data_IF_917083176935
#
_entry.id   IF_917083176935
#
_cell.length_a   1.000
_cell.length_b   1.000
_cell.length_c   1.000
_cell.angle_alpha   90.00
_cell.angle_beta   90.00
_cell.angle_gamma   90.00
#
_symmetry.space_group_name_H-M   'P 1'
#
loop_
_entity.id
_entity.type
_entity.pdbx_description
1 polymer ?
#
# COMPACT_ATOMS: atom_id res chain seq x y z
N UNK A 1 -23.20 15.50 -0.39
CA UNK A 1 -23.47 14.34 -1.39
C UNK A 1 -24.44 13.05 -0.70
N UNK A 2 -24.98 12.66 -0.62
CA UNK A 2 -26.12 11.86 -0.03
C UNK A 2 -25.58 10.63 0.76
N UNK A 3 -25.59 10.54 1.95
CA UNK A 3 -25.63 8.82 2.23
C UNK A 3 -26.41 7.74 1.25
N UNK A 4 -25.62 6.93 0.71
CA UNK A 4 -26.82 5.58 0.27
C UNK A 4 -26.68 4.46 1.31
N UNK A 5 -27.34 3.54 1.41
CA UNK A 5 -27.28 2.25 2.24
C UNK A 5 -26.80 1.16 1.28
N UNK A 6 -25.92 0.04 1.62
CA UNK A 6 -25.54 -0.58 1.11
C UNK A 6 -25.85 -1.89 1.85
N UNK A 7 -26.37 -2.90 1.47
CA UNK A 7 -26.80 -4.08 2.22
C UNK A 7 -25.82 -5.26 1.68
N UNK A 8 -24.55 -5.45 2.63
CA UNK A 8 -24.14 -6.39 1.95
C UNK A 8 -23.64 -7.62 2.82
N UNK A 9 -23.56 -8.96 2.09
CA UNK A 9 -23.67 -10.50 3.07
C UNK A 9 -22.01 -10.79 3.28
N UNK A 10 -21.98 -10.73 4.20
CA UNK A 10 -20.19 -11.14 4.85
C UNK A 10 -20.17 -11.97 5.97
N UNK A 11 -19.09 -13.48 5.92
CA UNK A 11 -19.09 -14.50 6.37
C UNK A 11 -19.16 -13.87 8.26
N UNK A 12 -20.15 -14.58 9.14
CA UNK A 12 -19.77 -14.53 10.22
C UNK A 12 -18.61 -14.19 11.03
N UNK A 13 -17.67 -14.89 10.38
CA UNK A 13 -16.05 -14.94 11.27
C UNK A 13 -15.57 -13.29 11.38
N UNK A 14 -15.98 -12.62 10.01
CA UNK A 14 -15.32 -11.17 9.73
C UNK A 14 -16.05 -10.26 10.21
N UNK A 15 -17.43 -10.33 10.52
CA UNK A 15 -18.24 -9.81 11.21
C UNK A 15 -17.75 -9.79 12.68
N UNK A 16 -17.41 -10.39 13.32
CA UNK A 16 -17.34 -10.50 14.77
C UNK A 16 -15.79 -9.82 14.79
N UNK A 17 -14.75 -10.08 14.05
CA UNK A 17 -13.58 -9.52 14.05
C UNK A 17 -13.71 -8.07 13.91
N UNK A 18 -14.73 -7.63 12.75
CA UNK A 18 -14.95 -6.07 12.94
C UNK A 18 -15.47 -5.50 13.79
N UNK A 19 -16.43 -6.06 14.53
CA UNK A 19 -16.86 -5.70 15.95
C UNK A 19 -15.49 -5.46 16.79
N UNK A 20 -15.11 -6.55 16.92
CA UNK A 20 -13.73 -6.38 18.03
C UNK A 20 -12.39 -5.25 17.81
N UNK A 21 -12.31 -4.98 16.44
CA UNK A 21 -11.29 -4.37 15.91
C UNK A 21 -12.47 -2.44 16.44
N UNK A 22 -13.39 -2.86 16.17
CA UNK A 22 -14.36 -1.61 16.15
C UNK A 22 -14.33 -1.13 17.66
N UNK A 23 -14.64 -1.62 18.23
CA UNK A 23 -14.69 -1.64 19.92
C UNK A 23 -13.24 -1.12 20.76
N UNK A 24 -12.38 -2.02 20.34
CA UNK A 24 -10.41 -1.51 20.19
C UNK A 24 -10.45 -0.40 20.20
N UNK A 25 -10.52 0.43 18.66
CA UNK A 25 -9.95 1.35 18.23
C UNK A 25 -11.26 2.39 18.09
N UNK A 26 -12.37 2.70 19.19
CA UNK A 26 -13.38 3.30 18.92
C UNK A 26 -14.34 3.83 17.81
N UNK A 27 -14.43 3.25 16.40
CA UNK A 27 -14.84 3.23 15.07
C UNK A 27 -15.99 2.17 15.12
N UNK A 28 -16.91 2.62 14.00
CA UNK A 28 -17.82 1.95 13.79
C UNK A 28 -17.39 0.87 12.52
N UNK A 29 -17.84 0.10 12.41
CA UNK A 29 -18.15 -1.35 11.26
C UNK A 29 -18.68 -0.35 10.01
N UNK A 30 -19.29 0.61 9.88
CA UNK A 30 -19.60 1.41 8.43
C UNK A 30 -18.58 2.37 8.34
N UNK A 31 -17.56 3.19 9.31
CA UNK A 31 -16.77 3.90 9.10
C UNK A 31 -15.49 2.94 8.44
N UNK A 32 -15.23 2.21 8.94
CA UNK A 32 -14.47 1.15 8.45
C UNK A 32 -14.39 0.47 7.07
N UNK A 33 -15.51 -0.38 6.49
CA UNK A 33 -16.15 -0.02 5.13
C UNK A 33 -16.06 1.24 4.09
N UNK A 34 -16.42 2.12 4.81
CA UNK A 34 -16.23 3.62 4.18
C UNK A 34 -14.68 3.91 4.08
N UNK A 35 -14.12 4.15 5.21
CA UNK A 35 -12.71 4.24 4.85
C UNK A 35 -11.82 2.89 3.61
N UNK A 36 -12.17 2.00 4.00
CA UNK A 36 -11.87 0.72 3.50
C UNK A 36 -12.17 1.56 1.58
N UNK A 37 -13.40 1.63 1.33
CA UNK A 37 -13.86 2.03 0.09
C UNK A 37 -13.47 2.82 -0.55
N UNK A 38 -13.39 3.95 0.16
CA UNK A 38 -12.65 5.45 -0.40
C UNK A 38 -11.34 5.32 -0.57
N UNK A 39 -10.70 4.66 -0.04
CA UNK A 39 -9.09 4.54 -0.42
C UNK A 39 -8.84 3.49 -1.51
N UNK A 40 -9.78 2.75 -2.07
CA UNK A 40 -9.76 1.63 -3.86
C UNK A 40 -9.23 2.65 -4.65
N UNK A 41 -8.33 2.23 -5.22
CA UNK A 41 -7.80 2.58 -6.67
C UNK A 41 -8.91 2.69 -7.69
N UNK A 42 -9.48 4.08 -8.15
CA UNK A 42 -11.11 4.08 -9.13
C UNK A 42 -10.10 4.01 -10.56
N UNK A 43 -8.96 3.89 -10.71
CA UNK A 43 -7.88 4.23 -12.25
C UNK A 43 -7.48 2.94 -12.54
N UNK A 44 -8.54 2.52 -12.85
CA UNK A 44 -8.19 1.61 -14.01
C UNK A 44 -7.21 1.60 -15.40
N UNK A 45 -7.13 3.03 -15.35
CA UNK A 45 -6.75 3.53 -16.78
C UNK A 45 -5.32 4.54 -16.87
N UNK A 46 -4.67 3.72 -16.50
CA UNK A 46 -3.07 4.27 -17.06
C UNK A 46 -1.89 4.47 -16.23
N UNK A 47 -1.09 3.97 -15.56
CA UNK A 47 -0.29 3.85 -15.19
C UNK A 47 0.06 4.22 -13.95
N UNK A 48 0.49 3.38 -12.88
CA UNK A 48 1.51 3.22 -11.48
C UNK A 48 1.04 4.53 -10.88
N UNK A 49 -0.05 3.84 -9.39
CA UNK A 49 -0.48 5.00 -8.62
C UNK A 49 0.98 5.69 -8.42
N UNK A 50 1.69 6.84 -8.60
CA UNK A 50 2.84 7.20 -8.63
C UNK A 50 3.88 6.86 -7.98
N UNK A 51 4.91 5.75 -8.11
CA UNK A 51 5.44 5.07 -6.94
C UNK A 51 5.92 6.51 -5.84
N UNK A 52 5.58 6.14 -4.83
CA UNK A 52 6.56 7.62 -3.99
C UNK A 52 7.36 7.57 -4.00
N UNK A 53 8.46 8.40 -4.27
CA UNK A 53 9.97 8.35 -4.33
C UNK A 53 10.73 7.77 -3.76
N UNK A 54 10.55 7.03 -2.55
CA UNK A 54 11.01 6.37 -1.69
C UNK A 54 10.86 4.51 -2.57
N UNK A 55 9.43 4.48 -2.96
CA UNK A 55 9.10 3.23 -3.40
C UNK A 55 9.85 2.53 -4.61
N UNK A 56 9.88 4.04 -5.92
CA UNK A 56 10.75 3.82 -7.14
C UNK A 56 12.24 3.60 -6.79
N UNK A 57 12.79 4.58 -5.81
CA UNK A 57 13.84 3.69 -5.41
C UNK A 57 14.60 2.66 -4.99
N UNK A 58 13.87 2.12 -4.54
CA UNK A 58 13.87 0.34 -4.05
C UNK A 58 13.21 -0.41 -5.20
N UNK A 59 12.53 -0.46 -5.72
CA UNK A 59 12.30 -0.76 -7.11
C UNK A 59 13.41 -0.83 -8.42
N UNK A 60 14.24 0.35 -8.37
CA UNK A 60 15.31 0.95 -9.02
C UNK A 60 16.61 0.03 -8.38
N UNK A 61 16.46 0.03 -7.59
CA UNK A 61 17.72 -0.72 -6.89
C UNK A 61 17.66 -2.38 -6.92
N UNK A 62 15.87 -2.96 -6.66
CA UNK A 62 15.90 -4.19 -7.06
C UNK A 62 16.19 -4.54 -8.49
N UNK A 63 15.71 -3.60 -9.38
CA UNK A 63 15.90 -3.76 -11.16
C UNK A 63 17.26 -3.85 -11.33
N UNK A 64 18.42 -3.82 -10.98
CA UNK A 64 19.79 -3.97 -11.11
C UNK A 64 20.17 -5.56 -10.72
N UNK A 65 20.53 -6.87 -10.83
CA UNK A 65 21.13 -7.72 -10.22
C UNK A 65 22.63 -7.24 -9.72
N UNK A 66 23.06 -5.66 -9.49
CA UNK A 66 24.36 -5.05 -9.07
C UNK A 66 25.31 -6.35 -7.80
N UNK A 67 25.82 -6.98 -8.01
CA UNK A 67 26.74 -7.86 -6.96
C UNK A 67 27.37 -6.45 -6.26
N UNK A 68 28.07 -6.88 -4.93
CA UNK A 68 28.59 -6.42 -4.40
C UNK A 68 30.05 -5.58 -4.70
N UNK A 69 30.61 -6.98 -5.75
CA UNK A 69 31.62 -6.56 -6.25
C UNK A 69 31.39 -5.27 -7.29
N UNK A 70 30.11 -5.47 -8.04
CA UNK A 70 30.16 -4.06 -8.91
C UNK A 70 30.27 -2.92 -8.33
N UNK A 71 29.51 -2.87 -6.66
CA UNK A 71 29.56 -1.91 -6.20
C UNK A 71 31.24 -1.35 -5.61
N UNK A 72 31.61 -1.94 -5.24
CA UNK A 72 33.12 -2.03 -4.86
C UNK A 72 34.09 -1.83 -6.25
N UNK A 73 33.50 -2.09 -7.36
CA UNK A 73 34.80 -1.39 -8.34
C UNK A 73 34.34 -0.18 -8.32
N UNK A 74 32.64 0.84 -9.00
CA UNK A 74 32.52 1.67 -8.71
C UNK A 74 32.54 2.71 -7.75
N UNK A 75 33.28 2.26 -6.48
CA UNK A 75 33.84 3.11 -5.02
C UNK A 75 35.09 3.40 -5.40
N UNK A 76 35.73 2.64 -5.93
CA UNK A 76 37.15 2.68 -6.95
C UNK A 76 37.34 3.88 -7.46
N UNK A 77 36.31 3.52 -8.83
CA UNK A 77 36.86 4.44 -9.75
C UNK A 77 36.50 5.70 -9.81
N UNK A 78 35.18 5.87 -8.80
CA UNK A 78 34.81 7.52 -8.10
C UNK A 78 35.95 7.97 -7.26
N UNK A 79 36.33 7.49 -6.63
CA UNK A 79 36.94 7.91 -5.22
C UNK A 79 38.28 7.58 -5.14
N UNK A 80 39.23 6.46 -6.00
CA UNK A 80 40.36 6.42 -6.14
C UNK A 80 40.92 7.38 -6.90
N UNK A 81 41.21 8.44 -6.26
CA UNK A 81 42.66 8.74 -6.27
C UNK A 81 43.50 9.39 -4.94
#
# INVERSE_FOLDING_TARGET
MGKERLHLSVERVAIERGRRYSELHRTSISKLVHDFLSSLPVDEDGRRARLTPAVRRLLGVAAGGADVEDYRRHLLEKYGS
#
